data_IF_552323243722
#
_entry.id   IF_552323243722
#
_cell.length_a   1.000
_cell.length_b   1.000
_cell.length_c   1.000
_cell.angle_alpha   90.00
_cell.angle_beta   90.00
_cell.angle_gamma   90.00
#
_symmetry.space_group_name_H-M   'P 1'
#
loop_
_entity.id
_entity.type
_entity.pdbx_description
1 polymer ?
#
# COMPACT_ATOMS: atom_id res chain seq x y z
N UNK A 1 -0.88 21.05 16.09
CA UNK A 1 -0.28 20.34 17.31
C UNK A 1 -0.07 19.33 16.35
N UNK A 2 1.05 18.57 16.76
CA UNK A 2 1.96 17.54 16.28
C UNK A 2 1.17 16.18 16.80
N UNK A 3 0.83 15.17 15.05
CA UNK A 3 0.35 14.08 15.30
C UNK A 3 1.25 13.06 16.75
N UNK A 4 -0.16 12.57 17.79
CA UNK A 4 0.96 11.72 18.22
C UNK A 4 0.07 10.40 17.94
N UNK A 5 1.51 8.88 17.97
CA UNK A 5 1.33 7.95 17.03
C UNK A 5 0.60 6.69 18.37
N UNK A 6 -0.06 5.66 17.43
CA UNK A 6 -0.21 4.84 18.47
C UNK A 6 0.74 4.17 19.63
N UNK A 7 2.11 4.12 18.90
CA UNK A 7 3.52 4.03 19.64
C UNK A 7 3.89 5.06 20.30
N UNK A 8 3.57 6.30 20.26
CA UNK A 8 4.07 7.14 21.73
C UNK A 8 2.86 6.72 22.61
N UNK A 9 1.34 6.46 22.32
CA UNK A 9 1.06 6.04 23.44
C UNK A 9 0.59 4.63 23.94
N UNK A 10 1.13 3.88 23.65
CA UNK A 10 1.01 2.69 24.06
C UNK A 10 2.35 2.40 24.88
N UNK A 11 3.41 3.04 24.98
CA UNK A 11 4.58 3.68 26.03
C UNK A 11 4.39 4.46 26.88
N UNK A 12 3.31 4.99 26.83
CA UNK A 12 2.75 6.13 28.24
C UNK A 12 1.94 4.90 29.07
N UNK A 13 0.89 4.24 28.97
CA UNK A 13 0.67 3.15 29.52
C UNK A 13 0.83 1.36 29.38
N UNK A 14 2.53 1.55 29.30
CA UNK A 14 2.98 0.28 29.04
C UNK A 14 2.73 -0.96 30.40
N UNK A 15 2.27 -0.40 31.55
CA UNK A 15 1.80 -1.30 32.63
C UNK A 15 0.72 -2.17 32.32
N UNK A 16 -0.18 -2.04 31.48
CA UNK A 16 -1.37 -2.74 31.27
C UNK A 16 -0.62 -3.68 30.10
N UNK A 17 0.45 -3.87 29.34
CA UNK A 17 1.14 -5.28 29.02
C UNK A 17 1.83 -5.96 29.16
N UNK A 18 2.73 -5.23 30.33
CA UNK A 18 3.91 -5.75 31.06
C UNK A 18 3.63 -7.47 30.94
N UNK A 19 2.68 -7.97 31.30
CA UNK A 19 2.63 -9.19 31.71
C UNK A 19 2.18 -10.20 30.00
N UNK A 20 2.22 -9.91 29.14
CA UNK A 20 2.15 -10.61 28.04
C UNK A 20 3.48 -11.07 27.11
N UNK A 21 3.26 -11.76 26.72
CA UNK A 21 4.11 -12.26 25.65
C UNK A 21 3.69 -12.06 24.06
N UNK A 22 4.48 -10.95 24.20
CA UNK A 22 4.09 -10.17 22.86
C UNK A 22 4.90 -10.59 21.69
N UNK A 23 4.30 -10.72 20.21
CA UNK A 23 4.57 -10.97 18.79
C UNK A 23 4.89 -9.26 18.27
N UNK A 24 5.32 -9.12 17.64
CA UNK A 24 5.69 -7.87 16.69
C UNK A 24 5.87 -7.64 15.65
N UNK A 25 4.49 -7.72 14.64
CA UNK A 25 4.74 -7.09 12.99
C UNK A 25 5.33 -5.81 12.73
N UNK A 26 6.33 -5.61 12.62
CA UNK A 26 6.61 -4.41 12.49
C UNK A 26 8.08 -4.65 10.73
N UNK A 27 8.04 -3.55 9.96
CA UNK A 27 9.09 -2.79 9.19
C UNK A 27 10.19 -1.69 9.92
N UNK A 28 11.01 -1.06 8.55
CA UNK A 28 11.53 0.04 9.02
C UNK A 28 10.75 1.47 9.35
N UNK A 29 9.89 0.90 8.71
CA UNK A 29 8.84 2.42 8.86
C UNK A 29 8.10 2.44 10.52
N UNK A 30 8.53 1.36 11.17
CA UNK A 30 7.87 1.00 12.70
C UNK A 30 9.06 2.20 13.47
N UNK A 31 8.77 3.24 13.67
CA UNK A 31 9.31 4.43 14.72
C UNK A 31 8.27 5.04 15.35
N UNK A 32 8.49 5.83 16.63
CA UNK A 32 8.13 6.51 17.12
C UNK A 32 7.91 8.20 16.70
N UNK A 33 7.20 9.13 16.86
CA UNK A 33 7.05 10.02 16.38
C UNK A 33 8.32 10.70 16.38
N UNK A 34 9.88 10.40 16.79
CA UNK A 34 10.83 11.29 16.98
C UNK A 34 11.88 10.23 16.62
N UNK A 35 11.52 9.52 15.68
CA UNK A 35 12.22 8.14 14.08
C UNK A 35 13.20 7.63 15.24
N UNK A 36 12.38 7.05 16.60
CA UNK A 36 13.27 5.98 17.29
C UNK A 36 12.78 4.46 17.10
N UNK A 37 13.21 3.52 16.98
CA UNK A 37 12.85 2.06 16.52
C UNK A 37 11.95 1.22 17.56
N UNK A 38 10.85 1.70 16.81
CA UNK A 38 9.73 0.70 17.75
C UNK A 38 10.29 -0.46 18.65
N UNK A 39 10.79 -1.11 18.13
CA UNK A 39 11.51 -2.74 18.54
C UNK A 39 12.27 -2.38 20.40
N UNK A 40 13.22 -1.10 19.92
CA UNK A 40 14.10 -0.82 21.08
C UNK A 40 13.27 0.22 21.61
N UNK A 41 12.42 0.64 21.65
CA UNK A 41 11.63 1.43 22.82
C UNK A 41 10.64 0.85 23.15
N UNK A 42 9.90 -0.42 22.79
CA UNK A 42 9.41 -1.40 23.59
C UNK A 42 10.14 -1.69 24.31
N UNK A 43 11.02 -2.87 24.05
CA UNK A 43 12.00 -3.32 25.06
C UNK A 43 12.71 -2.51 25.78
N UNK A 44 12.81 -1.46 25.43
CA UNK A 44 13.09 -0.53 26.86
C UNK A 44 12.33 -0.28 27.81
N UNK A 45 11.00 0.03 27.20
CA UNK A 45 9.71 0.64 28.67
C UNK A 45 9.17 -1.59 28.56
N UNK A 46 9.96 -2.09 28.95
CA UNK A 46 9.62 -3.48 29.66
C UNK A 46 8.77 -3.99 29.14
N UNK A 47 8.09 -4.18 27.59
CA UNK A 47 7.36 -4.98 26.70
C UNK A 47 7.83 -6.12 26.92
N UNK A 48 7.57 -7.30 26.96
CA UNK A 48 8.18 -8.79 26.90
C UNK A 48 7.74 -9.25 25.68
N UNK A 49 8.69 -8.77 24.68
CA UNK A 49 8.64 -8.92 23.10
C UNK A 49 9.82 -10.72 22.98
N UNK A 50 8.64 -11.22 22.23
CA UNK A 50 9.29 -12.75 22.45
C UNK A 50 9.58 -13.17 21.05
N UNK A 51 9.05 -12.57 20.22
CA UNK A 51 8.92 -13.52 18.61
C UNK A 51 8.30 -11.70 17.43
N UNK A 52 9.50 -11.79 16.23
CA UNK A 52 9.37 -10.55 15.64
C UNK A 52 8.69 -10.94 14.01
N UNK A 53 7.76 -10.02 13.22
CA UNK A 53 7.18 -10.91 12.26
C UNK A 53 7.84 -9.50 11.06
N UNK A 54 8.21 -10.23 9.60
CA UNK A 54 8.41 -8.97 8.80
C UNK A 54 7.69 -9.25 7.95
N UNK A 55 6.75 -8.24 7.28
CA UNK A 55 5.69 -8.21 6.17
C UNK A 55 6.79 -8.31 4.24
N UNK A 56 6.10 -7.99 3.62
CA UNK A 56 7.26 -7.34 2.58
C UNK A 56 8.71 -6.61 2.42
N UNK A 57 9.24 -7.19 1.91
CA UNK A 57 10.75 -5.96 2.19
C UNK A 57 11.22 -6.61 3.58
N UNK A 58 10.68 -7.15 4.49
CA UNK A 58 11.09 -7.85 5.59
C UNK A 58 11.28 -6.60 6.62
N UNK A 59 11.79 -6.88 7.99
CA UNK A 59 11.48 -6.02 8.95
C UNK A 59 12.92 -5.22 8.48
N UNK A 60 13.72 -5.00 8.13
CA UNK A 60 14.70 -4.03 7.80
C UNK A 60 14.39 -3.05 6.73
N UNK A 61 12.91 -3.39 6.53
CA UNK A 61 12.54 -2.77 4.75
C UNK A 61 13.10 -2.84 3.36
N UNK A 62 14.94 -3.33 3.48
CA UNK A 62 16.15 -3.31 2.82
C UNK A 62 15.67 -4.60 1.78
N UNK A 63 15.01 -5.46 1.86
CA UNK A 63 14.24 -6.40 0.22
C UNK A 63 13.77 -5.77 -0.99
N UNK A 64 14.00 -6.06 -1.91
CA UNK A 64 13.38 -5.30 -3.16
C UNK A 64 11.96 -6.09 -3.28
N UNK A 65 10.91 -5.90 -4.11
CA UNK A 65 9.88 -5.92 -4.07
C UNK A 65 10.00 -7.55 -4.75
N UNK A 66 8.57 -8.99 -4.41
CA UNK A 66 8.81 -9.90 -5.05
C UNK A 66 10.10 -10.58 -4.23
N UNK A 67 10.92 -10.38 -3.78
CA UNK A 67 12.27 -10.62 -3.13
C UNK A 67 11.34 -11.82 -2.32
N UNK A 68 12.32 -13.03 -1.84
CA UNK A 68 11.93 -13.90 -0.68
C UNK A 68 12.50 -13.48 0.64
N UNK A 69 12.10 -13.22 1.66
CA UNK A 69 12.71 -13.09 2.87
C UNK A 69 12.55 -14.33 4.05
N UNK A 70 14.20 -14.77 4.31
CA UNK A 70 13.81 -16.38 5.17
C UNK A 70 13.81 -15.50 6.46
N UNK A 71 13.51 -17.12 7.33
CA UNK A 71 13.62 -16.71 8.77
C UNK A 71 15.13 -16.42 9.34
N UNK A 72 15.15 -15.86 10.66
CA UNK A 72 16.44 -15.24 11.09
C UNK A 72 16.91 -15.05 12.34
N UNK A 73 17.65 -14.26 12.96
CA UNK A 73 17.13 -13.94 14.50
C UNK A 73 18.07 -12.61 14.28
N UNK A 74 17.00 -11.63 15.01
CA UNK A 74 17.90 -10.46 14.99
C UNK A 74 19.32 -9.95 15.69
N UNK A 75 19.72 -9.88 15.19
CA UNK A 75 21.50 -9.68 15.34
C UNK A 75 21.58 -8.92 16.98
N UNK A 76 21.02 -8.06 17.36
CA UNK A 76 20.76 -7.15 18.24
C UNK A 76 20.71 -7.67 19.68
N UNK A 77 19.01 -8.16 19.51
CA UNK A 77 18.00 -8.73 20.65
C UNK A 77 18.01 -10.38 20.85
N UNK A 78 18.70 -10.91 19.72
CA UNK A 78 18.47 -12.55 19.44
C UNK A 78 17.20 -12.45 19.62
N UNK A 79 16.12 -11.78 19.03
CA UNK A 79 14.64 -12.30 18.87
C UNK A 79 14.50 -13.65 17.62
N UNK A 80 13.23 -14.21 17.93
CA UNK A 80 13.25 -15.27 16.34
C UNK A 80 12.54 -14.01 15.43
N UNK A 81 12.89 -14.01 14.39
CA UNK A 81 12.36 -12.98 12.43
C UNK A 81 12.08 -14.01 12.06
N UNK A 82 10.42 -13.92 11.65
CA UNK A 82 9.96 -14.99 10.86
C UNK A 82 9.31 -14.06 9.63
N UNK A 83 9.38 -14.35 8.40
CA UNK A 83 9.24 -14.13 7.18
C UNK A 83 7.37 -14.06 6.99
N UNK A 84 6.72 -13.29 6.76
CA UNK A 84 5.05 -13.43 6.35
C UNK A 84 4.66 -12.57 4.81
N UNK A 85 5.99 -12.83 4.01
CA UNK A 85 6.21 -12.98 2.67
C UNK A 85 6.79 -14.20 1.98
N UNK A 86 6.19 -14.33 0.89
CA UNK A 86 6.96 -15.90 0.16
C UNK A 86 6.06 -17.08 0.46
N UNK A 87 6.42 -17.77 0.93
CA UNK A 87 6.09 -19.29 1.22
C UNK A 87 5.00 -18.98 2.50
N UNK A 88 5.19 -18.19 3.35
CA UNK A 88 4.47 -18.38 4.43
C UNK A 88 3.68 -16.61 4.13
N UNK A 89 2.19 -16.67 3.67
CA UNK A 89 1.90 -15.15 3.89
C UNK A 89 1.01 -14.73 4.96
N UNK A 90 0.64 -16.20 5.72
CA UNK A 90 -0.05 -16.14 7.32
C UNK A 90 1.19 -16.93 8.44
N UNK A 91 0.66 -16.30 9.21
CA UNK A 91 1.94 -16.66 10.49
C UNK A 91 1.56 -18.00 10.93
N UNK A 92 2.58 -19.35 10.86
CA UNK A 92 1.68 -20.79 11.24
C UNK A 92 1.33 -20.79 12.79
N UNK A 93 0.72 -21.91 12.88
CA UNK A 93 0.60 -21.61 14.49
C UNK A 93 1.75 -22.53 15.40
N UNK A 94 2.99 -22.92 15.02
CA UNK A 94 4.29 -22.48 16.02
C UNK A 94 5.02 -21.17 15.87
N UNK A 95 4.60 -20.59 14.62
CA UNK A 95 5.32 -19.11 14.99
C UNK A 95 4.40 -18.16 16.37
N UNK A 96 3.13 -18.99 15.94
CA UNK A 96 2.15 -17.98 16.95
C UNK A 96 2.52 -18.43 18.54
N UNK A 97 3.04 -19.59 18.55
CA UNK A 97 2.95 -20.69 19.93
C UNK A 97 3.86 -19.77 21.11
N UNK A 98 3.14 -19.51 22.57
CA UNK A 98 3.73 -18.90 23.51
C UNK A 98 3.26 -17.25 23.57
N UNK A 99 2.50 -16.80 22.27
CA UNK A 99 2.39 -15.65 22.60
C UNK A 99 1.04 -15.38 23.07
N UNK A 100 0.47 -13.85 24.11
CA UNK A 100 -0.47 -13.73 24.27
C UNK A 100 -1.32 -12.74 23.47
N UNK A 101 -0.69 -12.08 22.90
CA UNK A 101 -0.79 -10.50 21.73
C UNK A 101 0.22 -10.53 20.95
N UNK A 102 -0.18 -10.10 19.88
CA UNK A 102 0.27 -9.86 18.39
C UNK A 102 0.11 -8.26 18.82
N UNK A 103 1.47 -7.09 18.18
CA UNK A 103 1.58 -5.64 17.70
C UNK A 103 1.81 -5.76 16.50
N UNK A 104 0.72 -4.86 16.11
CA UNK A 104 1.12 -4.54 14.79
C UNK A 104 1.26 -2.89 14.75
N UNK A 105 2.40 -2.63 14.37
CA UNK A 105 3.17 -0.81 13.96
C UNK A 105 3.71 -0.95 12.68
N UNK A 106 3.14 -0.52 11.49
CA UNK A 106 3.57 -0.69 10.26
C UNK A 106 2.72 0.84 9.42
N UNK A 107 3.72 1.81 9.29
CA UNK A 107 2.73 3.00 8.27
C UNK A 107 2.72 2.36 6.54
N UNK A 108 1.79 2.19 6.73
CA UNK A 108 1.29 2.04 5.36
C UNK A 108 0.95 3.29 4.65
N UNK A 109 0.30 2.89 3.27
CA UNK A 109 0.58 4.25 1.90
C UNK A 109 -0.96 4.64 1.67
N UNK A 110 -2.17 4.02 2.35
CA UNK A 110 -3.52 4.25 2.13
C UNK A 110 -3.85 3.86 0.74
N UNK A 111 -3.41 2.31 0.20
CA UNK A 111 -3.65 2.17 -0.48
C UNK A 111 -3.78 0.31 -1.06
N UNK A 112 -4.83 0.05 -1.43
CA UNK A 112 -5.54 -1.82 -1.31
C UNK A 112 -4.05 -2.48 -2.23
N UNK A 113 -3.16 -1.91 -3.13
CA UNK A 113 -2.56 -2.78 -3.75
C UNK A 113 -1.00 -2.83 -2.89
N UNK A 114 -0.50 -2.12 -2.02
CA UNK A 114 0.07 -2.19 -0.64
C UNK A 114 0.01 -3.04 -0.12
N UNK A 115 0.89 -4.13 0.31
CA UNK A 115 0.57 -5.56 0.47
C UNK A 115 0.24 -5.26 2.19
N UNK A 116 1.23 -4.86 2.76
CA UNK A 116 0.85 -4.67 4.56
C UNK A 116 -0.29 -5.13 5.14
N UNK A 117 -1.27 -4.22 4.42
CA UNK A 117 -2.84 -4.73 4.96
C UNK A 117 -3.27 -5.59 5.18
N UNK A 118 -2.89 -6.91 4.16
CA UNK A 118 -3.37 -8.17 3.92
C UNK A 118 -2.43 -9.09 5.01
N UNK A 119 -0.71 -8.33 5.43
CA UNK A 119 -0.24 -9.01 6.03
C UNK A 119 -1.10 -8.71 7.86
N UNK A 120 -1.52 -7.61 7.89
CA UNK A 120 -2.61 -7.29 8.41
C UNK A 120 -3.89 -8.15 8.93
N UNK A 121 -4.55 -8.06 7.93
CA UNK A 121 -5.54 -9.16 7.78
C UNK A 121 -5.14 -10.99 8.35
N UNK A 122 -4.41 -11.39 7.56
CA UNK A 122 -3.95 -12.49 7.93
C UNK A 122 -3.50 -13.11 9.11
N UNK A 123 -3.05 -12.09 9.68
CA UNK A 123 -2.17 -12.27 10.85
C UNK A 123 -3.51 -12.08 11.89
N UNK A 124 -4.40 -11.49 12.12
CA UNK A 124 -6.15 -11.54 12.55
C UNK A 124 -6.56 -12.59 12.49
N UNK A 125 -6.81 -13.47 11.36
CA UNK A 125 -7.45 -14.75 11.13
C UNK A 125 -6.35 -15.66 11.79
N UNK A 126 -5.42 -15.60 11.68
CA UNK A 126 -4.87 -16.95 12.57
C UNK A 126 -4.48 -16.59 13.97
N UNK A 127 -4.45 -15.43 14.01
CA UNK A 127 -4.74 -14.91 15.81
C UNK A 127 -6.02 -15.39 16.43
N UNK A 128 -7.45 -14.91 16.01
CA UNK A 128 -8.55 -15.48 16.31
C UNK A 128 -8.70 -16.90 16.50
N UNK A 129 -8.15 -17.72 15.45
CA UNK A 129 -7.68 -19.22 15.67
C UNK A 129 -7.55 -19.46 16.73
N UNK A 130 -6.26 -18.95 17.18
CA UNK A 130 -5.56 -19.24 18.82
C UNK A 130 -5.89 -18.32 19.75
N UNK A 131 -6.99 -17.93 19.45
CA UNK A 131 -7.37 -16.69 20.39
C UNK A 131 -6.06 -15.70 21.20
N UNK A 132 -5.54 -15.43 20.21
CA UNK A 132 -4.67 -14.50 20.32
C UNK A 132 -4.79 -13.18 20.20
N UNK A 133 -4.57 -12.03 21.34
CA UNK A 133 -5.13 -10.62 20.86
C UNK A 133 -4.19 -10.12 19.51
N UNK A 134 -4.85 -8.89 18.99
CA UNK A 134 -3.94 -8.44 18.03
C UNK A 134 -4.76 -6.77 18.77
N UNK A 135 -3.12 -6.21 18.37
CA UNK A 135 -2.99 -4.55 19.17
C UNK A 135 -2.71 -4.19 17.90
N UNK A 136 -3.28 -3.07 17.36
CA UNK A 136 -2.99 -1.97 16.11
C UNK A 136 -2.25 -0.85 17.02
N UNK A 137 -1.30 -0.68 16.28
CA UNK A 137 -1.14 0.91 17.29
C UNK A 137 -0.67 1.63 15.33
N UNK A 138 -2.34 2.70 15.75
CA UNK A 138 -2.47 3.43 14.65
C UNK A 138 -1.64 4.35 14.01
N UNK A 139 -1.59 4.65 12.78
CA UNK A 139 -1.07 5.37 12.13
C UNK A 139 -1.79 6.35 11.35
N UNK A 140 -1.26 7.66 10.68
CA UNK A 140 -1.82 8.27 9.45
C UNK A 140 -2.22 7.52 8.35
N UNK A 141 -3.68 7.52 7.54
CA UNK A 141 -3.48 7.04 6.16
C UNK A 141 -2.55 8.80 5.60
N UNK A 142 -1.37 8.13 4.77
CA UNK A 142 -0.72 9.48 4.51
C UNK A 142 -2.06 10.30 3.27
N UNK A 143 -2.50 9.72 2.68
CA UNK A 143 -3.08 10.35 1.63
C UNK A 143 -4.24 10.56 2.39
N UNK A 144 -4.58 10.33 3.73
CA UNK A 144 -6.11 11.05 4.34
C UNK A 144 -7.49 10.28 4.02
N UNK A 145 -8.67 10.77 3.62
CA UNK A 145 -9.81 10.41 3.73
C UNK A 145 -10.60 10.08 2.78
N UNK A 146 -10.03 10.69 1.43
CA UNK A 146 -10.81 10.60 0.13
C UNK A 146 -10.62 8.67 -0.18
N UNK A 147 -12.24 8.21 -0.76
CA UNK A 147 -11.88 7.30 -1.06
C UNK A 147 -11.81 7.13 -2.94
N UNK A 148 -11.21 6.74 -3.61
CA UNK A 148 -11.17 6.51 -4.72
C UNK A 148 -11.02 4.96 -5.55
N UNK A 149 -11.88 4.63 -6.88
CA UNK A 149 -11.48 3.77 -7.35
C UNK A 149 -12.48 2.72 -7.47
N UNK A 150 -12.14 1.57 -8.35
CA UNK A 150 -13.03 0.37 -8.30
C UNK A 150 -13.09 -0.38 -6.76
N UNK A 151 -14.16 -1.49 -6.12
CA UNK A 151 -13.97 -2.06 -5.44
C UNK A 151 -13.18 -3.73 -6.05
N UNK A 152 -13.10 -4.53 -5.42
CA UNK A 152 -12.43 -5.78 -5.72
C UNK A 152 -14.05 -6.57 -5.75
N UNK A 153 -13.94 -6.59 -7.21
CA UNK A 153 -15.03 -7.99 -7.38
C UNK A 153 -15.37 -9.65 -7.06
N UNK A 154 -16.05 -9.79 -6.18
CA UNK A 154 -15.56 -11.06 -5.80
C UNK A 154 -15.47 -11.70 -6.20
N UNK A 155 -14.53 -13.12 -6.09
CA UNK A 155 -14.00 -13.77 -6.91
C UNK A 155 -12.79 -13.32 -7.99
N UNK A 156 -12.40 -12.29 -7.78
CA UNK A 156 -11.25 -11.19 -8.02
C UNK A 156 -10.00 -11.10 -6.85
N UNK A 157 -10.45 -11.40 -5.90
CA UNK A 157 -9.47 -11.64 -4.63
C UNK A 157 -7.77 -11.80 -5.12
N UNK A 158 -7.03 -11.09 -4.61
CA UNK A 158 -5.42 -11.88 -4.22
C UNK A 158 -4.53 -11.02 -3.21
N UNK A 159 -3.50 -11.04 -3.19
CA UNK A 159 -2.51 -10.48 -2.44
C UNK A 159 -2.30 -9.11 -2.62
N UNK A 160 -2.64 -8.34 -3.92
CA UNK A 160 -2.65 -6.98 -4.26
C UNK A 160 -4.14 -6.39 -4.51
N UNK A 161 -5.05 -7.21 -3.66
CA UNK A 161 -6.25 -6.62 -3.62
C UNK A 161 -7.57 -7.73 -3.20
N UNK A 162 -8.12 -7.85 -1.89
CA UNK A 162 -8.97 -8.31 -1.32
C UNK A 162 -9.30 -7.21 -0.63
N UNK A 163 -10.52 -7.96 0.44
CA UNK A 163 -11.47 -7.70 1.42
C UNK A 163 -12.30 -6.69 0.82
N UNK A 164 -12.43 -6.68 -0.36
CA UNK A 164 -13.66 -5.95 -1.18
C UNK A 164 -13.18 -3.97 -1.20
N UNK A 165 -12.11 -3.77 -0.86
CA UNK A 165 -11.83 -2.34 -0.72
C UNK A 165 -11.59 -1.67 -1.75
N UNK A 166 -11.90 -0.23 -1.72
CA UNK A 166 -11.81 0.69 -2.88
C UNK A 166 -10.07 0.68 -2.64
N UNK A 167 -9.30 1.20 -3.94
CA UNK A 167 -8.04 1.18 -4.76
C UNK A 167 -7.74 1.93 -3.27
N UNK A 168 -7.95 3.61 -3.54
CA UNK A 168 -7.76 4.38 -1.96
C UNK A 168 -9.03 4.14 -1.20
N UNK A 169 -8.42 3.54 -0.01
CA UNK A 169 -9.68 3.37 0.94
C UNK A 169 -9.95 4.14 1.73
N UNK A 170 -9.50 4.61 2.13
CA UNK A 170 -9.75 5.80 2.73
C UNK A 170 -9.57 5.64 4.05
N UNK A 171 -9.57 4.72 5.24
CA UNK A 171 -8.97 4.46 6.39
C UNK A 171 -7.76 4.42 7.14
N UNK A 172 -7.30 4.84 8.51
CA UNK A 172 -5.98 4.35 8.90
C UNK A 172 -5.86 2.55 9.20
N UNK A 173 -4.84 2.45 9.61
CA UNK A 173 -4.75 1.25 9.55
C UNK A 173 -5.45 0.51 10.55
N UNK A 174 -5.42 1.05 11.98
CA UNK A 174 -6.53 0.81 12.80
C UNK A 174 -8.22 0.88 12.51
N UNK A 175 -9.25 2.27 11.75
CA UNK A 175 -9.97 1.93 11.04
C UNK A 175 -10.00 0.74 10.26
N UNK A 176 -9.41 0.15 9.36
CA UNK A 176 -8.97 -0.80 8.58
C UNK A 176 -9.27 -2.24 9.85
N UNK A 177 -8.50 -1.70 10.18
CA UNK A 177 -8.66 -3.52 11.22
C UNK A 177 -9.94 -3.56 11.40
N UNK A 178 -10.52 -2.64 12.35
CA UNK A 178 -11.54 -2.64 12.63
C UNK A 178 -12.94 -2.93 11.59
N UNK A 179 -12.79 -2.62 10.18
CA UNK A 179 -13.77 -2.72 9.12
C UNK A 179 -13.28 -4.30 8.87
N UNK A 180 -12.00 -4.75 8.80
CA UNK A 180 -11.53 -6.31 8.48
C UNK A 180 -12.11 -7.11 9.40
N UNK A 181 -12.23 -6.91 10.99
CA UNK A 181 -12.84 -7.56 12.11
C UNK A 181 -14.08 -7.90 11.78
N UNK A 182 -15.03 -6.66 11.32
CA UNK A 182 -16.03 -6.70 11.19
C UNK A 182 -17.11 -7.07 9.91
N UNK A 183 -16.63 -6.65 8.66
CA UNK A 183 -17.35 -7.22 7.66
C UNK A 183 -16.79 -8.44 7.13
N UNK A 184 -15.65 -9.21 7.77
CA UNK A 184 -15.36 -10.28 7.33
C UNK A 184 -15.35 -11.30 8.70
N UNK A 185 -16.31 -10.83 9.57
CA UNK A 185 -16.22 -12.06 10.54
C UNK A 185 -15.04 -12.68 11.17
N UNK A 186 -13.96 -12.02 11.38
CA UNK A 186 -12.59 -12.76 11.45
C UNK A 186 -12.25 -13.03 12.68
N UNK A 187 -13.10 -12.15 14.20
CA UNK A 187 -13.51 -12.28 15.05
C UNK A 187 -12.51 -12.58 16.01
N UNK A 188 -11.34 -11.99 15.76
CA UNK A 188 -10.19 -11.77 16.67
C UNK A 188 -10.45 -10.61 17.87
N UNK A 189 -10.29 -10.94 19.21
CA UNK A 189 -9.81 -9.82 20.14
C UNK A 189 -9.07 -8.46 19.85
N UNK A 190 -9.10 -7.67 19.11
CA UNK A 190 -9.03 -6.52 18.32
C UNK A 190 -8.68 -5.33 19.88
N UNK A 191 -7.68 -4.82 19.68
CA UNK A 191 -7.14 -3.74 20.46
C UNK A 191 -6.44 -2.59 19.11
N UNK A 192 -7.27 -1.10 18.93
CA UNK A 192 -6.98 -0.09 18.22
C UNK A 192 -6.24 0.89 19.43
N UNK A 193 -4.94 1.19 18.93
CA UNK A 193 -4.27 2.60 20.26
C UNK A 193 -4.55 3.32 19.09
N UNK A 194 -5.94 4.15 19.36
CA UNK A 194 -5.92 5.32 18.61
C UNK A 194 -4.90 6.34 18.71
N UNK A 195 -4.51 7.37 17.59
CA UNK A 195 -3.86 8.52 17.78
C UNK A 195 -4.42 9.53 18.62
N UNK A 196 -3.49 10.82 18.70
CA UNK A 196 -3.97 11.64 19.07
C UNK A 196 -3.93 12.93 17.68
N UNK A 197 -4.78 13.97 17.79
CA UNK A 197 -4.58 15.01 17.03
C UNK A 197 -4.33 15.19 15.59
N UNK A 198 -4.30 13.60 15.15
CA UNK A 198 -4.96 13.32 13.53
C UNK A 198 -6.27 13.96 13.11
N UNK A 199 -6.23 13.99 11.89
CA UNK A 199 -7.89 14.59 11.31
C UNK A 199 -7.73 14.30 9.93
N UNK A 200 -8.78 13.29 9.60
CA UNK A 200 -9.23 12.51 8.28
C UNK A 200 -8.49 13.18 7.20
N UNK A 201 -8.84 14.61 7.37
CA UNK A 201 -8.84 15.57 6.10
C UNK A 201 -7.41 15.78 5.84
N UNK A 202 -6.36 15.43 7.12
CA UNK A 202 -4.86 15.56 7.28
C UNK A 202 -4.09 15.03 6.05
N UNK A 203 -3.20 15.15 5.01
CA UNK A 203 -2.05 14.78 4.34
C UNK A 203 -1.12 14.40 5.22
N UNK A 204 -0.14 13.33 4.86
CA UNK A 204 0.79 12.88 5.91
C UNK A 204 1.77 14.48 6.35
N UNK A 205 2.08 14.88 5.11
CA UNK A 205 3.07 16.61 5.57
C UNK A 205 2.15 17.82 6.81
N UNK A 206 0.91 16.93 7.09
CA UNK A 206 0.27 18.09 7.87
C UNK A 206 0.20 17.57 8.77
N UNK A 207 0.87 16.03 9.73
CA UNK A 207 0.48 15.61 11.04
C UNK A 207 1.77 16.31 11.59
N UNK A 208 2.61 17.13 11.09
CA UNK A 208 3.76 17.56 11.85
C UNK A 208 4.88 16.23 11.93
N UNK A 209 4.71 14.94 11.64
CA UNK A 209 5.89 13.84 11.20
C UNK A 209 6.94 14.15 10.14
N UNK A 210 7.78 13.03 10.32
CA UNK A 210 8.82 12.99 9.52
C UNK A 210 8.40 11.73 8.59
N UNK A 211 8.85 11.94 7.44
CA UNK A 211 8.09 10.21 6.65
C UNK A 211 9.41 9.13 6.61
N UNK A 212 8.43 8.47 7.47
CA UNK A 212 9.56 6.69 7.57
C UNK A 212 9.12 6.05 6.33
N UNK A 213 10.32 6.39 5.21
CA UNK A 213 9.81 5.36 3.68
C UNK A 213 9.52 3.89 4.31
N UNK A 214 7.97 3.88 4.17
CA UNK A 214 7.74 2.50 4.49
C UNK A 214 7.98 1.46 3.32
N UNK A 215 8.94 1.71 1.86
CA UNK A 215 9.08 0.67 0.82
C UNK A 215 10.48 1.36 -0.28
N UNK A 216 11.17 0.91 -0.73
CA UNK A 216 12.01 1.80 -1.66
C UNK A 216 11.37 2.30 -2.78
N UNK A 217 10.16 1.75 -3.16
CA UNK A 217 9.79 2.74 -3.89
C UNK A 217 8.53 3.81 -3.92
N UNK A 218 8.48 4.07 -2.67
CA UNK A 218 7.75 5.08 -1.82
C UNK A 218 8.28 6.23 -0.82
N UNK A 219 9.40 6.69 -1.62
CA UNK A 219 10.14 7.66 -1.05
C UNK A 219 9.52 8.67 -0.78
N UNK A 220 8.72 9.45 -0.85
CA UNK A 220 7.79 10.37 -0.46
C UNK A 220 6.44 10.48 -0.55
N UNK A 221 5.69 11.52 -0.13
CA UNK A 221 4.30 11.52 -0.49
C UNK A 221 3.82 11.89 -1.49
N UNK A 222 4.45 12.78 -2.66
CA UNK A 222 4.09 12.64 -3.88
C UNK A 222 4.35 11.96 -4.59
N UNK A 223 5.47 10.98 -4.29
CA UNK A 223 5.08 9.38 -4.93
C UNK A 223 3.96 8.40 -4.70
N UNK A 224 3.75 8.86 -3.32
CA UNK A 224 2.13 8.25 -2.58
C UNK A 224 1.00 8.48 -3.55
N UNK A 225 1.37 9.93 -3.30
CA UNK A 225 0.32 10.26 -4.61
C UNK A 225 -0.09 9.82 -6.03
N UNK A 226 1.01 10.11 -6.56
CA UNK A 226 1.23 9.76 -7.65
C UNK A 226 1.04 7.70 -7.92
N UNK A 227 1.45 7.24 -7.25
CA UNK A 227 1.45 5.68 -7.01
C UNK A 227 -0.13 5.20 -6.98
N UNK A 228 -1.09 6.09 -6.49
CA UNK A 228 -2.54 6.42 -6.41
C UNK A 228 -3.00 5.89 -8.26
N UNK A 229 -2.60 5.74 -8.78
CA UNK A 229 -3.08 5.57 -10.22
C UNK A 229 -2.08 4.80 -10.97
N UNK A 230 -0.84 5.46 -11.01
CA UNK A 230 0.32 4.80 -11.96
C UNK A 230 1.40 3.15 -11.22
N UNK A 231 0.82 3.11 -10.71
CA UNK A 231 0.87 1.35 -10.05
C UNK A 231 -0.05 0.26 -11.24
N UNK A 232 -0.96 1.02 -11.36
CA UNK A 232 -1.63 0.26 -12.85
C UNK A 232 -0.93 0.27 -13.90
N UNK A 233 0.27 0.80 -14.01
CA UNK A 233 0.82 0.47 -15.15
C UNK A 233 2.20 -0.76 -14.91
N UNK A 234 1.92 -1.12 -13.98
CA UNK A 234 2.90 -2.40 -13.69
C UNK A 234 1.93 -3.46 -14.36
N UNK A 235 0.94 -3.41 -14.55
CA UNK A 235 0.15 -4.41 -14.96
C UNK A 235 0.28 -4.53 -16.19
N UNK A 236 1.38 -3.36 -17.31
CA UNK A 236 1.17 -3.57 -18.37
C UNK A 236 3.17 -3.20 -18.78
N UNK A 237 3.44 -3.35 -20.33
CA UNK A 237 5.02 -3.37 -20.70
C UNK A 237 5.57 -2.35 -20.48
N UNK A 238 5.43 -1.35 -19.31
CA UNK A 238 6.23 0.14 -19.14
C UNK A 238 6.64 -0.32 -17.81
N UNK A 239 7.98 0.68 -17.87
CA UNK A 239 8.80 0.83 -16.47
C UNK A 239 7.92 1.95 -16.16
N UNK A 240 7.85 2.09 -14.56
CA UNK A 240 7.08 2.82 -13.60
C UNK A 240 8.04 4.11 -12.71
N UNK A 241 9.15 3.67 -13.44
CA UNK A 241 10.53 4.62 -12.90
C UNK A 241 10.81 3.56 -12.13
N UNK A 242 10.57 2.57 -11.66
CA UNK A 242 11.29 1.65 -10.30
C UNK A 242 12.97 1.18 -10.96
N UNK A 243 13.67 1.70 -9.96
CA UNK A 243 15.09 1.53 -10.69
C UNK A 243 15.87 2.45 -10.89
N UNK A 244 15.48 3.89 -10.67
CA UNK A 244 15.78 5.02 -11.05
C UNK A 244 15.38 5.88 -9.31
N UNK A 245 16.07 7.25 -9.50
CA UNK A 245 15.76 8.08 -8.46
C UNK A 245 14.00 8.26 -7.96
N UNK A 246 13.42 8.50 -9.34
CA UNK A 246 12.04 9.05 -9.22
C UNK A 246 10.95 8.05 -9.45
N UNK A 247 10.43 7.34 -8.57
CA UNK A 247 9.39 5.73 -9.04
C UNK A 247 8.14 6.47 -9.09
N UNK A 248 7.01 6.27 -9.54
CA UNK A 248 5.62 6.49 -10.04
C UNK A 248 5.83 7.75 -10.67
N UNK A 249 6.97 8.58 -10.51
CA UNK A 249 6.85 9.69 -11.00
C UNK A 249 7.24 9.62 -12.42
N UNK A 250 8.26 9.30 -12.73
CA UNK A 250 8.37 8.63 -14.32
C UNK A 250 7.56 7.30 -14.89
N UNK A 251 7.55 7.39 -16.19
CA UNK A 251 6.96 6.13 -16.93
C UNK A 251 7.23 6.07 -18.23
N UNK A 252 7.55 4.94 -18.63
CA UNK A 252 8.20 5.50 -20.08
C UNK A 252 8.63 3.66 -20.87
N UNK A 253 9.25 3.71 -21.72
CA UNK A 253 9.46 2.53 -22.35
C UNK A 253 10.55 2.64 -23.87
N UNK A 254 11.42 1.65 -24.25
CA UNK A 254 12.35 1.91 -24.83
C UNK A 254 11.54 2.04 -26.35
N UNK A 255 10.59 1.58 -26.51
CA UNK A 255 9.44 1.56 -27.54
C UNK A 255 8.40 2.93 -27.84
N UNK A 256 8.46 3.55 -26.30
CA UNK A 256 7.35 5.03 -26.32
C UNK A 256 7.87 6.00 -26.90
N UNK A 257 6.51 6.56 -28.12
CA UNK A 257 7.08 7.91 -28.55
C UNK A 257 6.90 8.77 -27.65
N UNK A 258 6.98 9.50 -27.14
CA UNK A 258 6.86 10.03 -25.25
C UNK A 258 6.52 11.28 -26.20
N UNK A 259 6.69 12.01 -27.03
CA UNK A 259 6.01 13.47 -27.63
C UNK A 259 4.74 13.22 -27.96
N UNK A 260 4.45 12.06 -28.41
CA UNK A 260 3.01 11.83 -29.21
C UNK A 260 2.32 11.52 -28.25
N UNK A 261 2.62 10.34 -27.53
CA UNK A 261 1.94 10.22 -25.95
C UNK A 261 1.37 11.59 -25.38
N UNK A 262 2.22 12.67 -25.12
CA UNK A 262 2.45 13.49 -24.53
C UNK A 262 1.33 14.74 -24.85
N UNK A 263 1.30 14.85 -26.43
CA UNK A 263 0.10 15.47 -27.20
C UNK A 263 -1.09 15.16 -26.65
N UNK A 264 -1.28 13.53 -27.41
CA UNK A 264 -2.72 12.96 -26.58
C UNK A 264 -2.83 12.84 -25.23
N UNK A 265 -2.51 13.02 -24.72
CA UNK A 265 -2.87 12.87 -22.87
C UNK A 265 -2.70 14.27 -22.84
N UNK A 266 -2.23 15.23 -23.25
CA UNK A 266 -3.05 17.08 -22.90
C UNK A 266 -3.84 17.26 -23.38
N UNK A 267 -4.95 16.41 -24.12
CA UNK A 267 -6.23 16.94 -24.77
C UNK A 267 -7.37 16.37 -23.80
N UNK A 268 -6.59 15.46 -22.45
CA UNK A 268 -7.75 14.96 -21.31
C UNK A 268 -7.34 16.19 -20.56
N UNK A 269 -7.98 16.12 -19.06
CA UNK A 269 -8.43 16.89 -17.95
C UNK A 269 -7.23 16.57 -17.24
N UNK A 270 -6.25 17.14 -16.69
CA UNK A 270 -5.61 16.49 -15.92
C UNK A 270 -5.11 17.42 -14.49
N UNK A 271 -5.90 17.63 -13.80
CA UNK A 271 -5.66 18.80 -12.71
C UNK A 271 -4.86 18.76 -11.92
N UNK A 272 -3.97 19.59 -11.55
CA UNK A 272 -3.53 19.01 -10.17
C UNK A 272 -1.93 17.98 -10.21
N UNK A 273 -2.05 17.92 -11.69
CA UNK A 273 -1.41 17.13 -12.31
C UNK A 273 -0.37 17.63 -13.28
N UNK A 274 0.73 18.36 -12.95
CA UNK A 274 1.72 18.58 -14.27
C UNK A 274 2.51 17.42 -15.00
N UNK A 275 3.17 17.69 -16.56
CA UNK A 275 3.49 16.51 -16.50
C UNK A 275 4.73 17.00 -17.89
N UNK A 276 5.58 16.70 -18.40
CA UNK A 276 6.36 17.24 -19.30
C UNK A 276 7.44 15.52 -20.04
N UNK A 277 7.87 15.50 -21.02
CA UNK A 277 8.49 14.17 -21.25
C UNK A 277 10.39 13.97 -20.67
N UNK A 278 10.36 12.89 -20.47
CA UNK A 278 11.41 12.47 -19.60
C UNK A 278 11.92 11.17 -20.46
N UNK A 279 12.90 11.17 -20.57
CA UNK A 279 14.04 10.07 -20.90
C UNK A 279 15.16 9.58 -19.37
N UNK A 280 14.95 8.45 -19.02
CA UNK A 280 16.01 7.72 -18.21
C UNK A 280 16.25 5.94 -18.47
N UNK A 281 17.16 6.15 -18.07
CA UNK A 281 17.86 4.51 -17.95
C UNK A 281 17.30 4.02 -16.19
N UNK A 282 16.55 2.71 -16.07
CA UNK A 282 16.73 2.61 -14.89
C UNK A 282 18.18 1.67 -14.49
N UNK A 283 18.76 1.75 -13.35
CA UNK A 283 19.53 0.93 -13.13
C UNK A 283 18.64 -0.55 -12.23
N UNK A 284 17.44 -0.69 -12.16
CA UNK A 284 17.09 -1.93 -11.62
C UNK A 284 15.80 -1.91 -12.51
N UNK A 285 15.22 -3.37 -12.29
CA UNK A 285 13.57 -3.57 -12.75
C UNK A 285 13.63 -3.73 -14.44
N UNK A 286 12.33 -3.43 -14.36
CA UNK A 286 11.77 -3.15 -16.40
C UNK A 286 12.65 -1.88 -16.74
N UNK A 287 13.28 -3.28 -18.18
CA UNK A 287 13.93 -2.26 -18.61
C UNK A 287 15.29 -1.69 -17.87
N UNK A 288 16.08 -2.68 -17.64
CA UNK A 288 17.43 -2.34 -16.88
C UNK A 288 18.39 -2.35 -17.77
N UNK A 289 19.28 -0.87 -17.76
CA UNK A 289 20.33 -0.45 -18.47
C UNK A 289 19.66 -0.23 -19.88
N UNK A 290 18.22 0.04 -20.15
CA UNK A 290 18.15 -0.10 -21.55
C UNK A 290 16.95 1.74 -21.14
N UNK A 291 17.67 2.79 -22.28
CA UNK A 291 17.07 4.11 -22.70
C UNK A 291 15.27 4.06 -22.29
N UNK A 292 14.71 4.32 -22.04
CA UNK A 292 13.74 4.41 -21.83
C UNK A 292 13.18 5.84 -22.09
N UNK A 293 12.02 5.92 -23.09
CA UNK A 293 11.05 7.49 -23.53
C UNK A 293 10.35 7.26 -22.75
N UNK A 294 9.85 8.19 -22.32
CA UNK A 294 8.67 8.20 -20.91
C UNK A 294 8.40 10.13 -20.91
N UNK A 295 7.57 9.69 -19.25
CA UNK A 295 6.97 11.36 -19.30
C UNK A 295 7.72 11.38 -17.71
N UNK A 296 7.26 12.38 -17.17
CA UNK A 296 7.61 12.92 -15.71
C UNK A 296 6.27 13.50 -15.06
N UNK A 297 5.96 13.13 -14.36
CA UNK A 297 4.63 13.82 -13.60
C UNK A 297 4.81 14.45 -11.92
N UNK A 298 4.47 15.77 -11.77
CA UNK A 298 4.22 16.43 -10.84
C UNK A 298 2.61 16.90 -10.12
N UNK A 299 3.02 16.34 -9.17
CA UNK A 299 1.68 17.36 -8.07
C UNK A 299 1.28 18.74 -7.94
N UNK A 300 0.77 19.71 -8.76
CA UNK A 300 0.67 20.77 -8.53
C UNK A 300 -0.37 21.35 -7.24
N UNK A 301 -1.68 20.52 -7.57
CA UNK A 301 -2.75 20.34 -6.15
C UNK A 301 -2.98 18.86 -6.30
N UNK A 302 -2.66 18.61 -4.81
CA UNK A 302 -3.14 17.40 -4.28
C UNK A 302 -4.48 16.71 -4.09
N UNK A 303 -5.87 18.23 -3.92
CA UNK A 303 -7.20 17.63 -3.99
C UNK A 303 -7.92 17.71 -5.27
N UNK A 304 -6.71 18.56 -6.09
CA UNK A 304 -7.89 18.42 -7.73
C UNK A 304 -7.00 17.16 -8.27
N UNK A 305 -5.93 16.44 -7.78
CA UNK A 305 -5.18 15.48 -8.37
C UNK A 305 -6.08 14.26 -8.61
N UNK A 306 -6.55 13.56 -10.08
CA UNK A 306 -6.70 12.26 -10.22
C UNK A 306 -5.74 11.59 -10.55
N UNK A 307 -4.60 10.83 -10.12
CA UNK A 307 -3.83 10.11 -10.49
C UNK A 307 -4.54 8.54 -10.90
N UNK A 308 -5.49 7.93 -10.56
CA UNK A 308 -5.98 7.05 -11.35
C UNK A 308 -6.97 7.11 -12.37
N UNK A 309 -7.55 8.49 -12.62
CA UNK A 309 -8.14 8.90 -14.56
C UNK A 309 -6.81 8.68 -14.96
N UNK A 310 -5.50 9.55 -14.51
CA UNK A 310 -4.64 9.91 -15.27
C UNK A 310 -3.69 8.41 -15.77
N UNK A 311 -3.88 7.48 -14.89
CA UNK A 311 -2.93 6.29 -15.38
C UNK A 311 -4.26 5.82 -16.31
N UNK A 312 -5.61 5.56 -16.63
CA UNK A 312 -5.96 5.10 -17.30
C UNK A 312 -6.56 5.97 -18.72
N UNK A 313 -6.49 7.22 -18.43
CA UNK A 313 -6.11 7.78 -20.15
C UNK A 313 -5.03 7.30 -20.86
N UNK A 314 -3.49 7.26 -19.35
CA UNK A 314 -1.89 6.68 -20.08
C UNK A 314 -2.26 5.40 -20.69
N UNK A 315 -3.04 4.49 -19.97
CA UNK A 315 -2.86 3.14 -20.89
C UNK A 315 -3.77 3.31 -22.21
N UNK A 316 -5.04 3.67 -21.98
CA UNK A 316 -5.80 3.68 -23.42
C UNK A 316 -5.02 5.19 -24.65
N UNK A 317 -4.23 6.23 -24.59
CA UNK A 317 -3.45 6.60 -25.07
C UNK A 317 -2.21 5.61 -25.58
N UNK A 318 -1.43 5.07 -24.96
CA UNK A 318 -0.81 4.17 -25.29
C UNK A 318 -1.05 2.81 -25.96
N UNK A 319 -2.47 2.28 -25.86
CA UNK A 319 -3.07 1.29 -26.84
C UNK A 319 -2.99 1.92 -27.75
N UNK A 320 -3.87 3.26 -28.27
CA UNK A 320 -4.17 3.91 -29.64
C UNK A 320 -2.99 3.94 -30.52
N UNK A 321 -2.20 4.61 -29.96
CA UNK A 321 -0.80 4.80 -30.49
C UNK A 321 0.27 3.63 -30.84
N UNK A 322 0.59 2.87 -29.79
CA UNK A 322 1.31 1.73 -30.21
C UNK A 322 0.59 0.21 -29.88
N UNK A 323 -0.27 -0.27 -31.06
CA UNK A 323 -0.87 -1.29 -30.66
C UNK A 323 0.00 -3.07 -31.18
N UNK A 324 1.13 -2.43 -31.70
CA UNK A 324 2.02 -3.46 -31.94
C UNK A 324 2.87 -3.77 -30.61
N UNK A 325 3.02 -3.03 -30.16
CA UNK A 325 4.26 -2.53 -28.90
C UNK A 325 3.59 -2.63 -27.51
N UNK A 326 2.44 -2.41 -27.44
CA UNK A 326 1.56 -2.35 -25.98
C UNK A 326 1.15 -4.16 -25.73
N UNK A 327 1.27 -4.73 -24.40
CA UNK A 327 1.38 -5.52 -23.84
C UNK A 327 0.73 -5.58 -22.63
N UNK A 328 -0.26 -6.24 -22.46
CA UNK A 328 -0.39 -6.48 -20.95
C UNK A 328 0.68 -7.51 -19.80
N UNK A 329 1.06 -7.16 -18.92
CA UNK A 329 2.15 -7.86 -18.09
C UNK A 329 1.21 -8.96 -17.54
N UNK A 330 2.17 -10.19 -18.07
CA UNK A 330 2.00 -11.77 -17.44
C UNK A 330 2.96 -12.00 -16.25
N UNK A 331 4.15 -11.45 -15.88
CA UNK A 331 4.87 -11.36 -15.36
C UNK A 331 4.30 -11.89 -13.81
N UNK A 332 3.83 -11.25 -13.39
CA UNK A 332 3.23 -11.04 -11.75
C UNK A 332 1.79 -11.81 -12.02
N UNK A 333 1.47 -13.43 -12.55
CA UNK A 333 0.30 -13.86 -12.70
C UNK A 333 -0.05 -14.54 -11.18
N UNK A 334 -0.97 -14.37 -10.58
CA UNK A 334 -1.39 -15.38 -9.65
C UNK A 334 -1.46 -16.71 -9.98
N UNK A 335 -2.52 -17.79 -8.97
CA UNK A 335 -2.37 -18.85 -9.23
C UNK A 335 -3.51 -19.71 -9.92
N UNK A 336 -4.45 -18.62 -10.67
CA UNK A 336 -5.11 -18.65 -11.77
C UNK A 336 -4.76 -18.06 -13.29
N UNK A 337 -3.79 -17.16 -13.08
CA UNK A 337 -3.43 -16.94 -14.28
C UNK A 337 -3.99 -15.57 -14.92
N UNK A 338 -5.00 -14.88 -13.56
CA UNK A 338 -4.88 -13.60 -14.03
C UNK A 338 -4.02 -12.46 -14.00
N UNK A 339 -3.75 -11.65 -15.13
CA UNK A 339 -3.12 -10.95 -15.61
C UNK A 339 -2.66 -9.81 -14.55
N UNK A 340 -1.33 -8.75 -14.38
CA UNK A 340 -1.37 -7.78 -12.92
C UNK A 340 -2.37 -6.83 -13.36
N UNK A 341 -2.98 -5.95 -14.54
CA UNK A 341 -3.47 -5.12 -14.08
C UNK A 341 -5.10 -5.23 -13.67
N UNK A 342 -5.78 -6.62 -14.13
CA UNK A 342 -6.84 -7.16 -13.50
C UNK A 342 -6.72 -7.44 -12.04
N UNK A 343 -5.76 -7.60 -11.38
CA UNK A 343 -5.62 -8.15 -9.91
C UNK A 343 -5.40 -6.72 -9.54
N UNK A 344 -4.79 -5.86 -9.78
CA UNK A 344 -4.47 -4.36 -9.34
C UNK A 344 -5.74 -3.33 -9.46
N UNK A 345 -6.76 -3.63 -10.96
CA UNK A 345 -7.76 -2.71 -10.45
C UNK A 345 -8.89 -3.35 -9.98
N UNK A 346 -9.24 -5.01 -9.60
CA UNK A 346 -9.73 -5.69 -9.08
C UNK A 346 -11.50 -6.07 -9.90
N UNK A 347 -11.22 -5.85 -11.18
CA UNK A 347 -12.27 -5.76 -12.03
C UNK A 347 -11.62 -6.39 -13.63
N UNK A 348 -12.35 -7.57 -14.02
CA UNK A 348 -11.44 -8.09 -15.50
C UNK A 348 -12.11 -6.91 -16.28
N UNK A 349 -13.11 -6.24 -16.08
CA UNK A 349 -14.09 -5.77 -17.27
C UNK A 349 -13.08 -4.54 -18.06
N UNK A 350 -12.53 -3.58 -16.66
CA UNK A 350 -12.12 -2.75 -17.29
C UNK A 350 -11.21 -2.65 -18.33
N UNK A 351 -9.95 -3.88 -18.39
CA UNK A 351 -9.25 -3.65 -19.53
C UNK A 351 -9.57 -4.31 -20.25
N UNK A 352 -10.97 -5.14 -21.19
CA UNK A 352 -11.27 -5.18 -21.62
C UNK A 352 -11.74 -3.90 -22.58
N UNK A 353 -12.63 -2.71 -21.78
CA UNK A 353 -13.04 -1.92 -22.38
C UNK A 353 -11.66 -1.08 -22.65
N UNK A 354 -10.72 -0.95 -21.88
CA UNK A 354 -9.75 0.21 -22.58
C UNK A 354 -9.02 -0.78 -24.24
N UNK A 355 -8.96 -2.06 -24.19
CA UNK A 355 -8.91 -2.53 -25.62
C UNK A 355 -10.10 -1.88 -26.72
N UNK A 356 -11.14 -1.74 -26.21
CA UNK A 356 -12.14 -1.22 -26.99
C UNK A 356 -12.10 0.24 -27.11
N UNK A 357 -11.17 1.27 -26.73
CA UNK A 357 -10.80 2.21 -26.76
C UNK A 357 -11.76 2.95 -25.64
N UNK A 358 -12.03 2.64 -24.78
CA UNK A 358 -12.62 3.61 -23.37
C UNK A 358 -12.38 4.13 -22.55
N UNK A 359 -12.34 5.37 -22.64
CA UNK A 359 -11.16 6.34 -21.57
C UNK A 359 -11.25 6.15 -20.54
N UNK A 360 -10.24 6.85 -19.73
CA UNK A 360 -9.98 6.56 -18.39
C UNK A 360 -11.24 7.73 -17.90
N UNK A 361 -11.83 8.65 -18.70
CA UNK A 361 -12.83 9.66 -18.07
C UNK A 361 -14.44 8.58 -18.22
N UNK A 362 -14.34 7.95 -18.79
CA UNK A 362 -15.69 6.98 -19.10
C UNK A 362 -15.62 5.68 -18.21
N UNK A 363 -14.36 5.37 -17.86
CA UNK A 363 -14.20 4.12 -16.77
C UNK A 363 -14.54 4.27 -15.48
N UNK A 364 -14.22 5.66 -15.21
CA UNK A 364 -13.74 6.46 -13.69
C UNK A 364 -15.91 7.06 -13.16
N UNK A 365 -16.60 6.89 -14.28
CA UNK A 365 -18.27 7.08 -14.36
C UNK A 365 -18.29 5.59 -13.30
N UNK A 366 -18.06 4.56 -14.13
CA UNK A 366 -18.60 3.39 -13.87
C UNK A 366 -18.51 2.59 -12.23
N UNK A 367 -17.34 3.07 -11.85
CA UNK A 367 -17.95 3.16 -9.92
C UNK A 367 -17.84 3.81 -8.94
N UNK A 368 -18.59 4.48 -9.47
CA UNK A 368 -19.00 5.97 -8.90
C UNK A 368 -20.09 5.30 -7.59
N UNK A 369 -20.74 4.76 -8.27
CA UNK A 369 -22.07 3.94 -7.34
C UNK A 369 -21.61 2.91 -6.28
N UNK A 370 -20.13 2.11 -6.85
CA UNK A 370 -19.72 1.52 -5.64
C UNK A 370 -19.26 2.10 -4.62
N UNK A 371 -18.26 3.27 -5.35
CA UNK A 371 -17.18 3.54 -4.33
C UNK A 371 -17.93 4.41 -3.56
N UNK A 372 -19.02 5.06 -3.55
CA UNK A 372 -19.98 5.50 -2.71
C UNK A 372 -20.60 4.27 -1.73
N UNK A 373 -21.04 3.91 -2.21
CA UNK A 373 -21.40 2.15 -1.38
C UNK A 373 -20.51 2.15 -0.55
N UNK A 374 -19.13 2.04 -0.78
CA UNK A 374 -17.99 1.71 0.36
C UNK A 374 -17.58 2.49 1.19
N UNK A 375 -17.71 4.09 0.67
CA UNK A 375 -17.79 4.96 1.65
C UNK A 375 -18.84 5.04 2.80
N UNK A 376 -20.29 4.69 2.27
CA UNK A 376 -21.02 4.19 3.60
C UNK A 376 -20.34 3.40 4.75
N UNK A 377 -19.92 2.00 3.67
CA UNK A 377 -19.32 0.99 4.83
C UNK A 377 -18.17 1.76 5.49
N UNK A 378 -17.44 2.39 4.83
CA UNK A 378 -16.08 2.48 5.61
C UNK A 378 -16.44 3.96 6.59
N UNK A 379 -17.56 4.56 6.67
CA UNK A 379 -17.61 5.48 7.80
C UNK A 379 -18.00 4.82 9.06
N UNK A 380 -18.40 3.61 8.98
CA UNK A 380 -19.08 2.93 10.35
C UNK A 380 -17.53 2.43 10.88
N UNK A 381 -16.18 2.40 10.51
CA UNK A 381 -15.51 2.73 10.91
C UNK A 381 -14.82 3.40 11.48
N UNK A 382 -15.08 5.06 11.10
CA UNK A 382 -14.39 6.11 11.25
C UNK A 382 -13.72 6.42 12.89
N UNK A 383 -12.77 6.35 12.97
CA UNK A 383 -11.95 6.70 14.41
C UNK A 383 -11.78 8.15 15.30
N UNK A 384 -11.81 8.91 13.82
CA UNK A 384 -11.33 10.27 13.56
C UNK A 384 -12.28 11.30 13.22
N UNK A 385 -11.68 12.55 13.39
CA UNK A 385 -13.07 13.22 12.54
C UNK A 385 -12.28 14.66 12.11
#
# INVERSE_FOLDING_TARGET
MRVKLGIDKILENRTRYAKMNLGLLTNSSGVTSKLEINLEKLLESGFNIKKLFGPEHGISGAVADGEKVKDSMDPRYGLPVFSLYGNHLRPTEEMLDGLNAVIYDIQDVGLRYYTYIYTLGYLMEACAEKGIKVIVLDRPNPLGEKIEGPIVRKGYESFVGGYGLSIRYGMTIGELANYLNAEFNIGVDLEVIKMDNWRRTSYYDETGLLWPTPSPNIPGLEHTILYTGLCLLEGVNISVGRGTVHPFKYIGAPWLKSEEVLKELRKFSHEGIAMRERNFIPFSARYMNELCYGLEFYVTDRYKADPLRLALNLIHVIIKLHPESFAWDHVYHDAEGRNHFDRLIGNPDYKSLLEKGVTGDELSELWKEEQENFTEIARKYYLYH
#
